data_IF_698255209202
#
_entry.id   IF_698255209202
#
_cell.length_a   1.000
_cell.length_b   1.000
_cell.length_c   1.000
_cell.angle_alpha   90.00
_cell.angle_beta   90.00
_cell.angle_gamma   90.00
#
_symmetry.space_group_name_H-M   'P 1'
#
loop_
_entity.id
_entity.type
_entity.pdbx_description
1 polymer ?
#
# COMPACT_ATOMS: atom_id res chain seq x y z
N UNK A 1 -14.74 3.39 3.07
CA UNK A 1 -13.36 3.58 3.11
C UNK A 1 -12.58 2.60 2.48
N UNK A 2 -12.14 2.82 0.99
CA UNK A 2 -11.39 1.79 0.43
C UNK A 2 -9.90 1.29 1.52
N UNK A 3 -9.79 -0.04 0.64
CA UNK A 3 -8.53 -0.73 1.35
C UNK A 3 -7.96 -1.71 0.51
N UNK A 4 -6.05 -1.54 0.68
CA UNK A 4 -5.93 -2.47 -0.33
C UNK A 4 -5.05 -3.22 -0.19
N UNK A 5 -4.64 -4.19 -0.46
CA UNK A 5 -3.90 -5.67 -0.43
C UNK A 5 -2.53 -4.91 -0.85
N UNK A 6 -1.68 -5.06 0.40
CA UNK A 6 -0.27 -4.43 -0.17
C UNK A 6 0.64 -6.02 -0.39
N UNK A 7 0.90 -5.71 -1.81
CA UNK A 7 1.68 -6.58 -2.20
C UNK A 7 3.46 -6.73 -1.67
N UNK A 8 4.00 -7.33 -1.25
CA UNK A 8 5.30 -7.01 0.23
C UNK A 8 6.15 -7.13 -1.05
N UNK A 9 5.85 -7.83 -2.23
CA UNK A 9 7.19 -8.49 -3.20
C UNK A 9 7.60 -6.91 -3.89
N UNK A 10 6.32 -6.59 -4.63
CA UNK A 10 6.53 -5.73 -5.60
C UNK A 10 6.61 -4.18 -4.94
N UNK A 11 6.04 -4.09 -3.42
CA UNK A 11 6.08 -2.99 -3.05
C UNK A 11 7.45 -2.55 -2.70
N UNK A 12 8.73 -3.64 -2.41
CA UNK A 12 9.52 -3.46 -2.02
C UNK A 12 10.41 -3.54 -3.12
N UNK A 13 10.49 -4.49 -4.14
CA UNK A 13 11.16 -3.91 -5.17
C UNK A 13 11.21 -2.72 -6.34
N UNK A 14 9.89 -2.62 -5.60
CA UNK A 14 9.95 -0.61 -6.55
C UNK A 14 10.46 0.37 -5.77
N UNK A 15 10.81 0.41 -4.21
CA UNK A 15 11.31 1.19 -3.40
C UNK A 15 12.90 0.73 -3.20
N UNK A 16 13.40 -0.59 -3.92
CA UNK A 16 14.51 -0.65 -4.06
C UNK A 16 15.16 -2.00 -2.25
N UNK A 17 14.40 -1.96 -1.90
CA UNK A 17 14.50 -2.81 -0.65
C UNK A 17 13.61 -4.55 -0.54
N UNK A 18 14.21 -5.24 0.64
CA UNK A 18 13.84 -6.48 0.73
C UNK A 18 11.89 -6.11 1.39
N UNK A 19 10.71 -7.17 1.11
CA UNK A 19 10.10 -7.11 1.74
C UNK A 19 10.21 -7.02 3.39
N UNK A 20 11.17 -8.04 3.93
CA UNK A 20 10.87 -7.52 5.28
C UNK A 20 11.15 -6.50 5.55
N UNK A 21 12.27 -6.05 4.97
CA UNK A 21 13.12 -4.55 5.72
C UNK A 21 11.61 -3.25 5.29
N UNK A 22 10.64 -3.46 4.41
CA UNK A 22 9.58 -2.73 3.39
C UNK A 22 8.41 -2.95 4.73
N UNK A 23 8.08 -4.42 5.15
CA UNK A 23 6.86 -4.63 6.14
C UNK A 23 7.32 -3.73 7.52
N UNK A 24 8.88 -4.25 7.76
CA UNK A 24 9.14 -3.36 9.57
C UNK A 24 9.14 -1.87 9.43
N UNK A 25 9.61 -1.70 8.42
CA UNK A 25 9.66 -0.15 8.05
C UNK A 25 8.19 0.39 7.82
N UNK A 26 7.14 -0.16 7.47
CA UNK A 26 5.51 -0.24 8.12
C UNK A 26 5.22 -0.09 9.24
N UNK A 27 5.34 -1.19 9.63
CA UNK A 27 5.47 -1.69 11.69
C UNK A 27 5.90 -0.24 11.98
N UNK A 28 7.33 -0.10 12.02
CA UNK A 28 8.03 1.40 12.49
C UNK A 28 7.37 2.43 12.70
N UNK A 29 7.01 2.86 11.35
CA UNK A 29 6.59 4.62 10.75
C UNK A 29 5.23 4.64 11.82
N UNK A 30 5.03 4.20 12.57
CA UNK A 30 3.70 3.86 13.45
C UNK A 30 2.35 3.93 12.54
N UNK A 31 2.14 3.40 11.18
CA UNK A 31 1.47 3.40 10.09
C UNK A 31 0.11 2.97 10.85
N UNK A 32 -0.79 3.68 11.63
CA UNK A 32 -1.95 3.30 12.88
C UNK A 32 -2.97 2.14 11.63
N UNK A 33 -2.67 2.79 10.17
CA UNK A 33 -3.53 2.20 9.63
C UNK A 33 -3.08 0.86 8.64
N UNK A 34 -2.13 0.58 8.80
CA UNK A 34 -1.84 -0.79 8.38
C UNK A 34 -2.42 -2.14 9.27
N UNK A 35 -3.55 -2.77 8.19
CA UNK A 35 -4.63 -3.92 8.97
C UNK A 35 -3.71 -5.09 8.51
N UNK A 36 -3.87 -6.27 9.47
CA UNK A 36 -3.63 -7.65 9.35
C UNK A 36 -4.64 -8.49 9.10
N UNK A 37 -5.19 -9.32 8.14
CA UNK A 37 -5.94 -9.66 7.94
C UNK A 37 -5.84 -10.94 6.96
N UNK A 38 -5.97 -12.26 7.78
CA UNK A 38 -5.42 -13.70 7.45
C UNK A 38 -3.51 -13.51 7.09
N UNK A 39 -2.47 -12.77 7.82
CA UNK A 39 -1.58 -12.44 7.06
C UNK A 39 -1.59 -12.07 6.22
N UNK A 40 -2.36 -11.56 5.41
CA UNK A 40 -2.40 -10.43 4.36
C UNK A 40 -2.31 -8.88 4.86
N UNK A 41 -1.09 -8.27 4.67
CA UNK A 41 -1.02 -7.12 4.64
C UNK A 41 -2.46 -5.66 4.25
N UNK A 42 -2.79 -5.33 4.85
CA UNK A 42 -3.82 -3.88 3.99
C UNK A 42 -3.21 -2.59 4.94
N UNK A 43 -3.76 -2.19 3.65
CA UNK A 43 -3.38 -0.02 3.84
C UNK A 43 -4.33 0.26 3.71
N UNK A 44 -4.60 1.47 4.48
CA UNK A 44 -5.88 2.12 3.88
C UNK A 44 -5.32 2.88 2.40
N UNK A 45 -5.98 3.54 1.57
CA UNK A 45 -5.42 4.34 0.60
C UNK A 45 -5.38 5.95 0.97
N UNK A 46 -5.56 6.24 2.52
CA UNK A 46 -5.03 7.77 2.30
C UNK A 46 -3.70 7.40 3.19
N UNK A 47 -3.22 6.47 3.51
CA UNK A 47 -2.09 6.46 4.02
C UNK A 47 -0.99 6.07 2.82
N UNK A 48 -1.48 4.91 2.22
CA UNK A 48 -0.45 4.97 0.76
C UNK A 48 -0.13 6.06 -0.09
N UNK A 49 -1.21 7.09 -0.53
CA UNK A 49 -1.25 8.12 -0.61
C UNK A 49 -0.13 9.21 -0.12
N UNK A 50 -0.15 9.19 1.31
CA UNK A 50 0.80 9.65 2.13
C UNK A 50 2.36 9.25 1.79
N UNK A 51 2.35 8.21 2.09
CA UNK A 51 3.84 7.07 1.41
C UNK A 51 4.33 7.54 -0.08
N UNK A 52 3.46 7.75 -1.03
CA UNK A 52 3.35 7.99 -2.53
C UNK A 52 3.36 9.33 -2.90
N UNK A 53 3.48 10.57 -1.74
CA UNK A 53 3.26 11.87 -2.15
C UNK A 53 2.28 11.95 -3.41
N UNK A 54 1.30 11.58 -3.15
CA UNK A 54 -0.22 11.81 -4.16
C UNK A 54 -1.57 11.91 -3.22
N UNK A 55 -2.72 12.10 -3.92
CA UNK A 55 -3.50 11.95 -3.03
C UNK A 55 -4.81 10.98 -3.49
N UNK A 56 -5.40 10.66 -2.68
CA UNK A 56 -6.15 9.18 -2.35
C UNK A 56 -7.27 9.13 -3.56
N UNK A 57 -7.50 10.35 -4.52
CA UNK A 57 -8.44 10.14 -4.99
C UNK A 57 -7.53 9.95 -6.87
N UNK A 58 -6.27 10.39 -6.81
CA UNK A 58 -4.97 9.70 -8.25
C UNK A 58 -5.16 8.42 -7.76
N UNK A 59 -4.77 7.74 -6.44
CA UNK A 59 -4.57 6.65 -6.31
C UNK A 59 -5.68 5.78 -6.88
N UNK A 60 -7.17 6.16 -6.30
CA UNK A 60 -8.31 5.33 -6.68
C UNK A 60 -8.62 5.80 -8.36
N UNK A 61 -8.50 6.32 -8.71
CA UNK A 61 -8.67 7.05 -10.40
C UNK A 61 -7.54 5.51 -10.81
N UNK A 62 -6.70 5.78 -10.55
CA UNK A 62 -5.36 5.17 -11.15
C UNK A 62 -5.71 3.27 -10.95
N UNK A 63 -6.47 3.38 -9.99
CA UNK A 63 -6.95 1.59 -9.65
C UNK A 63 -8.04 1.26 -10.35
N UNK A 64 -8.94 2.29 -10.49
CA UNK A 64 -10.20 2.14 -11.34
C UNK A 64 -9.63 1.48 -12.98
N UNK A 65 -8.84 2.62 -13.58
CA UNK A 65 -7.66 2.39 -14.80
C UNK A 65 -7.63 1.04 -14.80
N UNK A 66 -6.73 0.00 -14.38
CA UNK A 66 -6.01 -1.25 -13.89
C UNK A 66 -7.29 -2.45 -13.89
N UNK A 67 -8.54 -1.76 -13.25
CA UNK A 67 -9.60 -2.91 -13.21
C UNK A 67 -10.04 -2.68 -14.64
N UNK A 68 -10.35 -1.68 -15.32
CA UNK A 68 -11.14 -1.45 -16.80
C UNK A 68 -9.88 -2.19 -17.70
N UNK A 69 -8.52 -2.44 -17.84
CA UNK A 69 -8.19 -3.34 -18.32
C UNK A 69 -7.96 -4.29 -18.18
N UNK A 70 -8.34 -5.37 -17.31
CA UNK A 70 -8.10 -6.40 -16.74
C UNK A 70 -9.59 -7.37 -17.58
#
# INVERSE_FOLDING_TARGET
MAKLTVDLATSADVLGTTPDCFLTWLKLDHFHSLLYFNDTPQISIFTLAKILDTTPRELFDFLEEIDLDS
#
